data_IF_344813724258
#
_entry.id   IF_344813724258
#
_cell.length_a   1.000
_cell.length_b   1.000
_cell.length_c   1.000
_cell.angle_alpha   90.00
_cell.angle_beta   90.00
_cell.angle_gamma   90.00
#
_symmetry.space_group_name_H-M   'P 1'
#
loop_
_entity.id
_entity.type
_entity.pdbx_description
1 polymer ?
#
# COMPACT_ATOMS: atom_id res chain seq x y z
N UNK A 1 -30.41 -14.20 0.54
CA UNK A 1 -30.42 -14.99 -0.16
C UNK A 1 -29.11 -16.13 -0.19
N UNK A 2 -28.10 -15.67 -0.52
CA UNK A 2 -26.57 -16.41 -1.08
C UNK A 2 -26.31 -16.36 0.69
N UNK A 3 -26.34 -15.82 1.82
CA UNK A 3 -25.79 -15.89 2.93
C UNK A 3 -26.74 -16.93 3.63
N UNK A 4 -27.79 -17.21 3.67
CA UNK A 4 -28.53 -18.45 3.97
C UNK A 4 -28.15 -19.75 3.24
N UNK A 5 -28.14 -19.51 2.28
CA UNK A 5 -27.83 -21.19 1.05
C UNK A 5 -26.17 -21.45 1.33
N UNK A 6 -25.06 -20.59 1.23
CA UNK A 6 -23.98 -21.15 1.57
C UNK A 6 -22.94 -20.76 3.03
N UNK A 7 -22.81 -21.49 4.11
CA UNK A 7 -22.63 -20.97 5.00
C UNK A 7 -21.43 -20.86 5.33
N UNK A 8 -20.70 -21.40 4.40
CA UNK A 8 -18.74 -21.16 4.26
C UNK A 8 -18.21 -20.01 3.48
N UNK A 9 -19.49 -19.46 2.87
CA UNK A 9 -18.73 -18.20 2.44
C UNK A 9 -17.93 -17.57 2.81
N UNK A 10 -16.84 -17.29 2.63
CA UNK A 10 -15.51 -16.64 3.32
C UNK A 10 -15.68 -15.14 2.86
N UNK A 11 -16.06 -14.59 1.61
CA UNK A 11 -16.13 -13.21 1.25
C UNK A 11 -17.32 -13.42 0.13
N UNK A 12 -18.15 -12.23 0.41
CA UNK A 12 -19.14 -11.94 -0.62
C UNK A 12 -18.91 -11.10 -1.96
N UNK A 13 -17.34 -10.23 -1.74
CA UNK A 13 -16.44 -9.62 -2.84
C UNK A 13 -16.72 -8.25 -2.75
N UNK A 14 -16.14 -7.08 -3.50
CA UNK A 14 -16.36 -6.09 -4.56
C UNK A 14 -16.91 -5.04 -3.87
N UNK A 15 -16.63 -3.53 -4.17
CA UNK A 15 -17.48 -2.50 -4.00
C UNK A 15 -18.93 -2.36 -4.30
N UNK A 16 -19.49 -2.40 -3.50
CA UNK A 16 -20.60 -2.01 -3.71
C UNK A 16 -21.39 -0.66 -3.05
N UNK A 17 -21.51 0.45 -4.15
CA UNK A 17 -21.96 1.84 -3.70
C UNK A 17 -23.26 2.33 -2.94
N UNK A 18 -23.67 1.20 -3.15
CA UNK A 18 -25.62 1.38 -2.11
C UNK A 18 -25.93 0.10 -0.83
N UNK A 19 -24.99 -0.94 -1.20
CA UNK A 19 -25.43 -2.06 -0.27
C UNK A 19 -24.32 -2.27 0.90
N UNK A 20 -24.74 -2.30 2.17
CA UNK A 20 -23.86 -2.71 3.08
C UNK A 20 -24.22 -4.24 3.34
N UNK A 21 -23.16 -4.96 2.97
CA UNK A 21 -23.60 -6.35 3.33
C UNK A 21 -24.04 -6.72 4.76
N UNK A 22 -23.33 -5.76 6.03
CA UNK A 22 -23.95 -6.57 7.25
C UNK A 22 -25.46 -5.94 7.53
N UNK A 23 -26.04 -5.42 6.81
CA UNK A 23 -27.86 -5.00 6.42
C UNK A 23 -28.46 -6.51 6.70
N UNK A 24 -27.81 -6.94 5.74
CA UNK A 24 -28.33 -8.53 5.01
C UNK A 24 -27.66 -9.34 6.21
N UNK A 25 -27.36 -9.42 6.90
CA UNK A 25 -26.27 -9.93 7.74
C UNK A 25 -27.51 -9.95 9.14
N UNK A 26 -27.72 -8.50 9.54
CA UNK A 26 -28.53 -8.52 10.88
C UNK A 26 -29.55 -8.38 10.48
N UNK A 27 -30.13 -8.39 9.65
CA UNK A 27 -31.90 -8.57 9.16
C UNK A 27 -31.61 -10.91 9.60
N UNK A 28 -30.91 -11.16 8.50
CA UNK A 28 -30.64 -12.44 9.16
C UNK A 28 -30.23 -13.12 10.52
N UNK A 29 -29.58 -12.19 11.19
CA UNK A 29 -29.31 -12.40 12.65
C UNK A 29 -30.88 -12.41 13.16
N UNK A 30 -31.21 -11.13 12.88
CA UNK A 30 -32.77 -11.32 13.84
C UNK A 30 -33.80 -12.50 13.24
N UNK A 31 -33.69 -12.79 12.10
CA UNK A 31 -34.45 -14.47 11.63
C UNK A 31 -33.91 -15.33 12.34
N UNK A 32 -32.87 -15.60 12.92
CA UNK A 32 -32.01 -16.46 13.52
C UNK A 32 -31.75 -16.59 14.86
N UNK A 33 -32.61 -15.49 15.62
CA UNK A 33 -33.00 -15.05 17.20
C UNK A 33 -31.33 -15.06 17.43
N UNK A 34 -30.36 -14.44 16.66
CA UNK A 34 -29.19 -13.85 17.22
C UNK A 34 -28.04 -15.12 17.22
N UNK A 35 -28.83 -16.46 16.95
CA UNK A 35 -28.03 -17.36 16.76
C UNK A 35 -27.33 -17.52 15.38
N UNK A 36 -27.43 -16.91 14.27
CA UNK A 36 -26.35 -16.83 13.39
C UNK A 36 -25.02 -16.87 13.44
N UNK A 37 -24.51 -17.74 12.47
CA UNK A 37 -23.00 -18.09 12.67
C UNK A 37 -22.81 -18.07 11.03
N UNK A 38 -21.64 -17.27 10.53
CA UNK A 38 -21.04 -17.44 9.14
C UNK A 38 -19.42 -17.24 9.39
N UNK A 39 -19.28 -17.83 8.38
CA UNK A 39 -17.82 -18.69 7.92
C UNK A 39 -17.21 -17.09 7.28
N UNK A 40 -17.57 -15.82 7.59
CA UNK A 40 -17.50 -15.12 6.64
C UNK A 40 -15.66 -14.49 7.43
N UNK A 41 -14.97 -14.39 6.43
CA UNK A 41 -13.60 -13.19 6.32
C UNK A 41 -12.86 -12.14 6.08
N UNK A 42 -14.03 -11.89 5.66
CA UNK A 42 -13.63 -10.03 4.84
C UNK A 42 -15.09 -9.67 4.83
N UNK A 43 -15.45 -8.91 5.06
CA UNK A 43 -16.67 -7.86 5.25
C UNK A 43 -16.26 -6.52 4.33
N UNK A 44 -17.70 -5.95 3.54
CA UNK A 44 -17.60 -4.59 3.10
C UNK A 44 -18.75 -4.25 3.69
N UNK A 45 -18.70 -2.90 3.94
CA UNK A 45 -19.85 -2.39 5.04
C UNK A 45 -19.54 -0.98 5.46
N UNK A 46 -20.24 0.47 4.88
CA UNK A 46 -19.51 1.52 5.06
C UNK A 46 -20.66 2.29 6.40
N UNK A 47 -21.50 1.59 6.43
CA UNK A 47 -22.62 2.36 7.65
C UNK A 47 -22.41 0.91 8.88
N UNK A 48 -21.47 1.37 9.35
CA UNK A 48 -21.21 0.36 10.79
C UNK A 48 -21.38 0.74 12.00
N UNK A 49 -22.76 0.71 12.53
CA UNK A 49 -23.38 1.39 14.07
C UNK A 49 -22.31 0.60 14.81
N UNK A 50 -22.47 0.91 15.94
CA UNK A 50 -21.85 -0.17 17.29
C UNK A 50 -22.81 -1.21 18.01
N UNK A 51 -24.35 -1.25 17.54
CA UNK A 51 -25.36 -2.12 17.29
C UNK A 51 -25.31 -3.07 16.30
N UNK A 52 -24.78 -2.51 15.46
CA UNK A 52 -24.71 -3.13 13.97
C UNK A 52 -23.17 -4.06 14.15
N UNK A 53 -22.31 -3.35 14.42
CA UNK A 53 -21.19 -3.79 15.10
C UNK A 53 -20.92 -5.16 15.67
N UNK A 54 -21.77 -5.20 17.03
CA UNK A 54 -21.85 -6.02 18.03
C UNK A 54 -22.66 -7.12 17.44
N UNK A 55 -24.12 -7.12 16.40
CA UNK A 55 -24.23 -8.04 15.73
C UNK A 55 -23.17 -8.77 14.58
N UNK A 56 -22.59 -8.07 13.86
CA UNK A 56 -21.56 -8.72 13.14
C UNK A 56 -20.65 -9.58 13.81
N UNK A 57 -19.99 -9.25 14.53
CA UNK A 57 -18.94 -9.69 15.85
C UNK A 57 -19.71 -10.72 15.78
N UNK A 58 -20.61 -11.46 16.55
CA UNK A 58 -21.57 -12.20 16.81
C UNK A 58 -21.50 -12.92 15.84
N UNK A 59 -21.91 -12.27 14.59
CA UNK A 59 -22.56 -13.06 12.94
C UNK A 59 -21.33 -13.99 12.22
N UNK A 60 -20.11 -13.11 12.64
CA UNK A 60 -19.01 -13.48 11.71
C UNK A 60 -17.70 -13.17 12.82
N UNK A 61 -17.59 -14.06 13.61
CA UNK A 61 -16.61 -14.10 14.32
C UNK A 61 -15.04 -14.54 14.03
N UNK A 62 -15.30 -15.18 12.83
CA UNK A 62 -13.80 -14.93 12.43
C UNK A 62 -13.53 -14.54 11.24
N UNK A 63 -14.40 -12.79 11.19
CA UNK A 63 -13.74 -11.58 10.21
C UNK A 63 -12.79 -11.34 10.73
N UNK A 64 -11.69 -11.18 9.40
CA UNK A 64 -10.21 -10.67 9.64
C UNK A 64 -9.76 -9.17 8.70
N UNK A 65 -10.88 -9.05 7.74
CA UNK A 65 -11.06 -8.04 6.68
C UNK A 65 -11.85 -7.10 7.02
N UNK A 66 -12.01 -5.97 7.03
CA UNK A 66 -13.14 -4.98 7.42
C UNK A 66 -12.76 -3.70 5.70
N UNK A 67 -14.01 -3.44 5.58
CA UNK A 67 -13.35 -2.04 4.33
C UNK A 67 -14.68 -1.32 5.32
N UNK A 68 -14.71 0.24 6.37
CA UNK A 68 -15.65 0.61 6.87
C UNK A 68 -15.08 2.33 6.05
N UNK A 69 -16.05 3.52 6.81
CA UNK A 69 -15.62 4.81 6.33
C UNK A 69 -15.32 4.91 7.59
N UNK A 70 -14.76 6.11 7.99
CA UNK A 70 -13.54 6.22 8.56
C UNK A 70 -14.39 7.01 10.05
N UNK A 71 -15.85 7.31 9.78
CA UNK A 71 -16.84 7.84 10.80
C UNK A 71 -17.22 6.90 11.87
N UNK A 72 -16.87 5.39 11.55
CA UNK A 72 -17.17 4.29 12.26
C UNK A 72 -16.41 3.57 12.88
N UNK A 73 -14.82 3.79 12.50
CA UNK A 73 -13.42 3.45 13.50
C UNK A 73 -14.21 2.95 14.75
N UNK A 74 -14.52 3.87 15.51
CA UNK A 74 -14.75 3.49 17.19
C UNK A 74 -15.99 1.84 16.84
N UNK A 75 -16.50 1.96 16.10
CA UNK A 75 -17.50 0.68 15.91
C UNK A 75 -16.50 -0.61 15.35
N UNK A 76 -15.31 -0.11 14.72
CA UNK A 76 -14.27 -1.37 14.61
C UNK A 76 -13.94 -2.41 15.45
N UNK A 77 -13.38 -2.05 16.76
CA UNK A 77 -13.17 -2.68 17.88
C UNK A 77 -14.08 -3.60 18.55
N UNK A 78 -15.01 -3.69 17.86
CA UNK A 78 -15.88 -5.09 18.20
C UNK A 78 -15.67 -5.88 17.59
N UNK A 79 -14.23 -6.12 16.72
CA UNK A 79 -13.98 -7.40 16.07
C UNK A 79 -12.24 -7.48 16.52
N UNK A 80 -12.36 -8.59 17.26
CA UNK A 80 -11.43 -8.26 17.84
C UNK A 80 -9.92 -9.49 17.09
N UNK A 81 -10.03 -10.04 16.08
CA UNK A 81 -9.54 -10.79 15.37
C UNK A 81 -9.23 -10.05 13.41
N UNK A 82 -9.39 -8.75 13.64
CA UNK A 82 -9.19 -7.80 12.47
C UNK A 82 -7.78 -7.63 12.50
N UNK A 83 -7.33 -7.98 11.13
CA UNK A 83 -5.94 -7.98 11.00
C UNK A 83 -5.64 -6.94 9.51
N UNK A 84 -6.89 -7.23 8.93
CA UNK A 84 -6.88 -6.24 7.38
C UNK A 84 -8.01 -4.94 7.72
N UNK A 85 -7.55 -3.97 7.51
CA UNK A 85 -8.73 -2.37 7.86
C UNK A 85 -8.25 -1.90 6.60
N UNK A 86 -9.39 -1.36 6.00
CA UNK A 86 -9.58 -0.26 4.65
C UNK A 86 -10.28 0.50 5.06
N UNK A 87 -9.94 2.25 5.40
CA UNK A 87 -11.10 2.98 5.72
C UNK A 87 -11.16 3.94 4.48
N UNK A 88 -12.21 4.86 4.29
CA UNK A 88 -12.97 5.16 3.45
C UNK A 88 -13.23 6.80 4.19
N UNK A 89 -12.01 7.91 3.82
CA UNK A 89 -12.01 8.77 4.36
C UNK A 89 -13.05 10.28 3.93
N UNK A 90 -13.61 9.44 2.69
CA UNK A 90 -14.84 10.06 2.09
C UNK A 90 -14.72 11.60 1.88
N UNK A 91 -13.35 12.01 1.98
CA UNK A 91 -12.46 13.31 1.74
C UNK A 91 -12.48 13.85 3.07
N UNK A 92 -12.75 13.06 4.28
CA UNK A 92 -12.87 13.83 5.60
C UNK A 92 -11.55 13.85 6.11
N UNK A 93 -11.24 14.82 7.39
CA UNK A 93 -9.66 14.55 8.32
C UNK A 93 -10.51 13.63 9.33
N UNK A 94 -10.23 12.41 8.95
CA UNK A 94 -10.50 11.64 10.29
C UNK A 94 -8.88 10.65 10.97
N UNK A 95 -7.83 11.77 10.65
CA UNK A 95 -6.72 11.45 11.18
C UNK A 95 -6.62 11.17 12.33
N UNK A 96 -7.12 12.18 13.36
CA UNK A 96 -7.44 11.98 15.16
C UNK A 96 -8.42 10.37 15.64
N UNK A 97 -9.03 10.04 14.78
CA UNK A 97 -10.18 9.06 14.71
C UNK A 97 -9.09 7.81 14.33
N UNK A 98 -8.91 7.87 13.37
CA UNK A 98 -7.63 7.01 13.06
C UNK A 98 -6.80 6.64 14.05
N UNK A 99 -5.89 7.10 14.79
CA UNK A 99 -4.91 7.56 15.49
C UNK A 99 -4.94 6.94 16.60
N UNK A 100 -6.33 7.24 17.58
CA UNK A 100 -6.88 6.80 18.37
C UNK A 100 -7.14 5.52 18.60
N UNK A 101 -7.92 4.66 17.53
CA UNK A 101 -8.17 3.74 17.20
C UNK A 101 -6.76 2.65 17.24
N UNK A 102 -5.71 3.11 16.13
CA UNK A 102 -4.39 2.67 16.58
C UNK A 102 -3.53 1.94 17.26
N UNK A 103 -3.48 3.24 18.22
CA UNK A 103 -3.39 3.43 19.63
C UNK A 103 -3.64 2.15 20.39
N UNK A 104 -4.84 1.79 20.05
CA UNK A 104 -5.91 0.45 20.76
C UNK A 104 -5.49 -0.87 20.14
N UNK A 105 -5.35 -0.55 18.98
CA UNK A 105 -5.79 -1.86 18.08
C UNK A 105 -4.71 -2.23 17.21
N UNK A 106 -3.65 -0.73 16.86
CA UNK A 106 -2.54 -0.93 15.65
C UNK A 106 -1.56 -2.45 15.51
N UNK A 107 -1.43 -2.58 16.99
CA UNK A 107 -0.61 -4.06 17.22
C UNK A 107 -1.25 -5.10 16.33
N UNK A 108 -2.35 -5.52 16.25
CA UNK A 108 -2.65 -6.62 15.39
C UNK A 108 -2.42 -6.50 13.87
N UNK A 109 -2.68 -5.31 13.48
CA UNK A 109 -2.96 -4.97 11.58
C UNK A 109 -1.83 -5.07 11.33
N UNK A 110 -1.94 -5.91 10.61
CA UNK A 110 -1.19 -6.65 9.19
C UNK A 110 -1.08 -5.11 7.36
N UNK A 111 -2.18 -5.09 7.47
CA UNK A 111 -2.90 -3.98 6.49
C UNK A 111 -3.65 -3.18 6.42
N UNK A 112 -3.34 -2.02 6.39
CA UNK A 112 -3.62 -0.85 6.43
C UNK A 112 -3.85 -0.25 4.99
N UNK A 113 -5.31 0.12 4.55
CA UNK A 113 -5.42 1.13 3.29
C UNK A 113 -6.01 2.52 3.99
N UNK A 114 -5.82 3.51 3.59
CA UNK A 114 -6.62 4.63 3.94
C UNK A 114 -7.40 5.26 2.02
N UNK A 115 -8.41 5.34 1.76
CA UNK A 115 -8.97 5.58 0.59
C UNK A 115 -9.46 6.89 1.10
N UNK A 116 -9.44 7.91 -0.43
CA UNK A 116 -10.09 9.46 -0.77
C UNK A 116 -10.11 10.21 0.80
N UNK A 117 -8.41 9.58 0.67
CA UNK A 117 -7.96 11.09 1.98
C UNK A 117 -7.52 12.38 1.22
N UNK A 118 -7.92 13.40 2.29
CA UNK A 118 -7.48 14.80 1.80
C UNK A 118 -6.06 15.49 2.42
N UNK A 119 -6.00 14.73 3.59
CA UNK A 119 -4.84 14.95 4.86
C UNK A 119 -4.23 13.73 4.52
N UNK A 120 -2.95 14.19 4.80
CA UNK A 120 -1.69 12.82 4.89
C UNK A 120 -1.80 12.48 6.49
N UNK A 121 -1.39 11.47 6.80
CA UNK A 121 -0.83 10.62 7.90
C UNK A 121 0.84 10.70 8.66
N UNK A 122 0.65 11.23 9.59
CA UNK A 122 2.34 10.76 9.89
C UNK A 122 2.76 9.34 9.64
N UNK A 123 3.77 9.03 9.18
CA UNK A 123 4.53 7.95 9.36
C UNK A 123 5.49 7.13 10.26
N UNK A 124 5.47 8.51 11.53
CA UNK A 124 5.81 8.03 12.39
C UNK A 124 5.08 7.55 13.65
N UNK A 125 3.73 8.50 13.23
CA UNK A 125 2.64 7.53 14.12
C UNK A 125 2.35 5.63 13.95
N UNK A 126 2.08 6.11 12.64
CA UNK A 126 2.16 4.63 12.09
C UNK A 126 2.60 3.83 12.41
N UNK A 127 4.33 3.95 12.22
CA UNK A 127 5.15 3.13 12.96
C UNK A 127 5.19 2.65 14.02
N UNK A 128 4.97 3.68 15.05
CA UNK A 128 4.67 3.32 16.81
C UNK A 128 3.63 2.25 17.18
N UNK A 129 2.32 3.05 16.68
CA UNK A 129 1.44 1.98 16.24
C UNK A 129 0.64 0.71 16.07
N UNK A 130 1.84 0.03 14.53
CA UNK A 130 1.51 -0.90 13.58
C UNK A 130 2.98 -1.55 13.43
N UNK A 131 3.51 -2.24 14.16
CA UNK A 131 5.14 -2.52 14.38
C UNK A 131 4.93 -3.73 13.60
N UNK A 132 3.24 -4.29 13.17
CA UNK A 132 3.50 -5.99 12.52
C UNK A 132 2.72 -5.13 10.63
N UNK A 133 3.05 -3.85 10.56
CA UNK A 133 2.46 -3.73 8.85
C UNK A 133 3.15 -4.28 8.04
N UNK A 134 2.61 -4.96 7.04
CA UNK A 134 3.37 -5.68 6.21
C UNK A 134 2.52 -5.01 4.58
N UNK A 135 1.70 -4.24 4.51
CA UNK A 135 0.70 -3.53 3.35
C UNK A 135 0.16 -2.31 4.21
N UNK A 136 0.64 -1.56 3.37
CA UNK A 136 0.86 0.14 3.45
C UNK A 136 -0.11 0.59 2.24
N UNK A 137 -1.54 1.21 2.49
CA UNK A 137 -1.84 2.22 1.22
C UNK A 137 -1.95 3.75 1.44
N UNK A 138 -1.56 4.56 1.49
CA UNK A 138 -2.11 6.07 2.43
C UNK A 138 -1.63 7.13 1.83
N UNK A 139 -2.01 8.33 1.88
CA UNK A 139 -1.25 9.43 1.81
C UNK A 139 -0.43 9.81 3.11
N UNK A 140 0.45 9.92 2.95
CA UNK A 140 1.64 9.95 4.46
C UNK A 140 2.37 11.63 4.23
N UNK A 141 2.93 11.85 5.41
CA UNK A 141 3.50 12.88 5.63
C UNK A 141 4.92 12.58 6.47
N UNK A 142 5.77 13.36 7.05
CA UNK A 142 6.45 13.41 7.90
C UNK A 142 8.02 12.53 7.51
N UNK A 143 9.34 12.09 8.21
CA UNK A 143 10.29 11.41 8.37
C UNK A 143 10.20 10.44 9.50
N UNK A 144 11.18 9.71 9.26
CA UNK A 144 11.43 9.17 10.80
C UNK A 144 13.04 9.56 11.54
N UNK A 145 12.58 9.92 12.62
CA UNK A 145 13.53 10.49 13.53
C UNK A 145 14.15 9.85 14.88
N UNK A 146 13.36 8.17 14.80
CA UNK A 146 13.36 7.09 15.67
C UNK A 146 14.95 7.06 15.33
N UNK A 147 15.53 7.12 17.13
CA UNK A 147 17.24 7.02 17.37
C UNK A 147 17.52 5.36 17.19
N UNK A 148 18.06 5.69 15.60
CA UNK A 148 18.95 4.35 14.86
C UNK A 148 17.69 2.67 14.62
N UNK A 149 16.38 3.02 14.89
CA UNK A 149 15.55 2.12 14.37
C UNK A 149 14.78 1.33 13.57
N UNK A 150 14.77 0.51 13.30
CA UNK A 150 13.72 0.31 11.88
C UNK A 150 12.24 0.67 11.86
N UNK A 151 11.91 1.34 11.18
CA UNK A 151 10.53 2.26 10.71
C UNK A 151 9.65 0.98 9.91
N UNK A 152 8.50 0.39 10.87
CA UNK A 152 7.51 -0.37 10.03
C UNK A 152 8.42 -1.76 9.74
N UNK A 153 9.23 -2.55 10.60
CA UNK A 153 9.83 -3.52 10.21
C UNK A 153 9.53 -4.94 9.48
N UNK A 154 8.24 -4.72 9.40
CA UNK A 154 7.59 -6.25 8.81
C UNK A 154 6.91 -5.62 7.02
N UNK A 155 7.05 -4.57 6.84
CA UNK A 155 6.47 -3.59 5.92
C UNK A 155 6.92 -4.38 4.50
N UNK A 156 6.58 -4.81 3.72
CA UNK A 156 6.59 -5.53 2.65
C UNK A 156 6.40 -4.80 1.09
N UNK A 157 5.22 -4.27 1.45
CA UNK A 157 4.48 -3.55 0.02
C UNK A 157 3.63 -1.72 0.83
N UNK A 158 4.03 -0.89 -0.23
CA UNK A 158 3.55 0.24 0.41
C UNK A 158 3.85 1.01 -1.09
N UNK A 159 2.68 1.64 -0.64
CA UNK A 159 1.64 2.49 -1.79
C UNK A 159 0.83 3.39 -1.61
N UNK A 160 1.98 4.38 -1.94
CA UNK A 160 1.64 5.75 -0.84
C UNK A 160 1.79 7.21 -1.73
N UNK A 161 0.66 8.50 -1.37
CA UNK A 161 1.08 9.73 -2.22
C UNK A 161 1.57 10.05 -1.17
N UNK A 162 2.56 11.22 -1.37
CA UNK A 162 3.53 12.51 -0.52
C UNK A 162 3.30 13.14 -1.13
N UNK A 163 3.43 14.45 -0.46
CA UNK A 163 3.34 15.17 -0.55
C UNK A 163 5.23 16.02 -0.45
N UNK A 164 6.05 15.32 0.57
CA UNK A 164 7.46 15.93 0.26
C UNK A 164 8.46 14.14 -0.08
N UNK A 165 9.69 14.92 -0.18
CA UNK A 165 10.75 13.60 -0.18
C UNK A 165 11.19 13.24 1.25
N UNK A 166 11.01 13.70 2.19
CA UNK A 166 11.18 13.14 3.32
C UNK A 166 10.91 11.92 4.12
N UNK A 167 9.09 11.78 3.53
CA UNK A 167 8.41 10.35 3.82
C UNK A 167 9.28 9.08 2.75
N UNK A 168 9.57 9.88 1.21
CA UNK A 168 9.99 8.63 0.88
C UNK A 168 11.50 7.71 1.03
N UNK A 169 12.36 8.86 1.57
CA UNK A 169 13.42 8.75 2.61
C UNK A 169 13.46 8.06 3.23
N UNK A 170 12.53 8.36 4.41
CA UNK A 170 12.57 7.65 5.49
C UNK A 170 11.92 6.11 5.51
N UNK A 171 10.95 5.89 4.20
CA UNK A 171 10.83 4.31 4.14
C UNK A 171 11.90 3.49 3.26
N UNK A 172 12.58 4.29 2.48
CA UNK A 172 13.71 3.41 1.55
C UNK A 172 14.66 3.33 2.23
N UNK A 173 15.14 4.62 3.62
CA UNK A 173 16.31 3.68 4.52
C UNK A 173 15.70 2.99 5.81
N UNK A 174 14.42 3.39 6.10
CA UNK A 174 14.19 2.53 7.30
C UNK A 174 13.06 1.30 7.55
N UNK A 175 12.72 1.50 5.64
CA UNK A 175 11.76 -0.09 5.77
C UNK A 175 12.25 -0.93 5.13
N UNK A 176 13.33 -2.06 5.99
CA UNK A 176 14.31 -2.59 5.47
C UNK A 176 14.20 -3.74 4.64
N UNK A 177 12.77 -4.60 4.55
CA UNK A 177 11.88 -5.45 4.09
C UNK A 177 10.88 -5.04 2.96
N UNK A 178 11.39 -3.89 2.66
CA UNK A 178 10.45 -3.13 1.35
C UNK A 178 10.61 -4.13 0.11
N UNK A 179 9.46 -4.62 -0.32
CA UNK A 179 10.05 -5.17 -1.65
C UNK A 179 9.36 -4.56 -2.72
N UNK A 180 7.82 -3.91 -2.33
CA UNK A 180 7.31 -3.52 -3.58
C UNK A 180 6.85 -1.81 -2.66
N UNK A 181 7.70 -0.76 -3.56
CA UNK A 181 7.32 0.76 -2.89
C UNK A 181 6.68 1.27 -4.64
N UNK A 182 5.11 1.71 -4.54
CA UNK A 182 4.76 2.78 -5.38
C UNK A 182 4.22 3.95 -4.80
N UNK A 183 4.75 4.81 -5.57
CA UNK A 183 5.02 6.32 -5.01
C UNK A 183 4.18 6.96 -6.01
N UNK A 184 3.38 7.98 -5.37
CA UNK A 184 2.76 9.30 -6.08
C UNK A 184 3.09 10.06 -5.81
N UNK A 185 3.92 11.68 -6.28
CA UNK A 185 3.87 12.48 -5.68
C UNK A 185 3.04 13.69 -5.90
N UNK A 186 2.32 14.25 -4.76
CA UNK A 186 1.20 14.96 -4.76
C UNK A 186 1.36 16.43 -4.87
N UNK A 187 1.26 17.63 -6.24
CA UNK A 187 1.68 19.08 -5.57
C UNK A 187 0.74 19.17 -4.26
N UNK A 188 1.42 19.84 -3.32
CA UNK A 188 0.74 20.53 -2.39
C UNK A 188 0.54 21.91 -2.63
N UNK A 189 -1.12 22.15 -2.96
CA UNK A 189 -1.51 23.18 -3.29
C UNK A 189 -1.67 24.71 -2.75
N UNK A 190 0.01 24.51 -1.84
CA UNK A 190 -0.38 25.48 -0.97
C UNK A 190 0.80 26.43 -1.51
N UNK A 191 1.45 26.58 -3.10
CA UNK A 191 2.51 27.56 -3.79
C UNK A 191 3.91 27.49 -3.23
N UNK A 192 3.91 26.59 -2.13
CA UNK A 192 5.29 26.29 -1.73
C UNK A 192 5.96 25.19 -3.44
N UNK A 193 7.07 25.48 -3.47
CA UNK A 193 7.39 24.94 -4.65
C UNK A 193 7.79 23.12 -4.50
N UNK A 194 6.94 22.34 -4.64
CA UNK A 194 6.94 21.26 -4.99
C UNK A 194 8.29 19.99 -4.48
N UNK A 195 8.88 20.14 -3.64
CA UNK A 195 10.43 19.44 -3.70
C UNK A 195 10.33 18.13 -4.22
N UNK A 196 10.97 18.65 -6.11
CA UNK A 196 11.34 17.51 -7.03
C UNK A 196 12.50 16.50 -6.28
N UNK A 197 11.88 15.15 -6.26
CA UNK A 197 12.87 13.75 -6.45
C UNK A 197 13.66 14.24 -7.54
N UNK A 198 14.88 13.94 -7.15
CA UNK A 198 15.99 14.20 -8.24
C UNK A 198 17.07 12.94 -7.78
N UNK A 199 17.84 12.79 -8.92
CA UNK A 199 18.77 11.96 -9.16
C UNK A 199 19.85 12.43 -7.49
N UNK A 200 19.93 13.54 -6.65
CA UNK A 200 20.50 13.59 -5.90
C UNK A 200 19.81 12.80 -3.97
N UNK A 201 18.72 12.95 -3.97
CA UNK A 201 17.90 11.99 -3.27
C UNK A 201 18.07 10.65 -3.34
N UNK A 202 17.96 10.52 -4.66
CA UNK A 202 18.56 8.49 -4.87
C UNK A 202 19.59 8.29 -3.93
N UNK A 203 20.41 9.52 -4.47
CA UNK A 203 22.33 8.84 -4.01
C UNK A 203 22.14 9.20 -2.51
N UNK A 204 21.47 10.22 -1.78
CA UNK A 204 21.38 10.05 -0.52
C UNK A 204 20.96 9.04 0.08
N UNK A 205 19.79 8.60 -0.51
CA UNK A 205 19.12 7.35 0.62
C UNK A 205 19.98 6.42 0.50
N UNK A 206 20.63 5.71 -1.41
CA UNK A 206 21.76 5.20 -0.79
C UNK A 206 22.96 4.79 -0.26
N UNK A 207 23.09 6.38 -0.24
CA UNK A 207 24.55 6.35 0.76
C UNK A 207 24.04 6.19 2.12
N UNK A 208 22.95 6.08 3.22
CA UNK A 208 22.15 5.75 4.28
C UNK A 208 21.99 4.44 4.45
N UNK A 209 21.21 3.58 3.02
CA UNK A 209 21.14 2.70 2.92
C UNK A 209 21.88 1.78 1.55
N UNK A 210 22.59 1.55 1.44
CA UNK A 210 23.87 1.34 0.46
C UNK A 210 23.10 -0.06 -0.20
N UNK A 211 21.98 -1.03 0.49
CA UNK A 211 22.28 -2.22 0.14
C UNK A 211 20.24 -2.51 0.64
N UNK A 212 19.52 -1.74 -0.38
CA UNK A 212 17.97 -2.23 -0.13
C UNK A 212 17.90 -3.85 -0.87
N UNK A 213 18.40 -4.88 -0.19
CA UNK A 213 18.08 -6.00 -0.34
C UNK A 213 17.06 -7.14 -0.75
N UNK A 214 15.80 -6.59 -0.31
CA UNK A 214 14.76 -7.15 -0.72
C UNK A 214 13.98 -6.02 -1.52
N UNK A 215 14.36 -4.57 -2.23
CA UNK A 215 13.40 -4.34 -3.05
C UNK A 215 13.12 -4.83 -4.40
N UNK A 216 12.06 -4.72 -5.01
CA UNK A 216 12.16 -5.66 -6.07
C UNK A 216 11.12 -5.02 -7.23
N UNK A 217 10.51 -4.40 -6.70
CA UNK A 217 9.52 -3.36 -7.17
C UNK A 217 9.64 -1.81 -7.02
N UNK A 218 10.25 -1.19 -8.27
CA UNK A 218 10.06 0.41 -7.49
C UNK A 218 9.52 0.81 -8.62
N UNK A 219 8.44 1.88 -8.14
CA UNK A 219 7.45 2.91 -8.99
C UNK A 219 7.18 4.11 -8.90
N UNK A 220 7.91 5.34 -9.72
CA UNK A 220 7.21 6.44 -9.07
C UNK A 220 6.31 6.83 -10.24
N UNK A 221 4.62 7.30 -10.10
CA UNK A 221 4.20 7.49 -11.08
C UNK A 221 3.90 9.26 -11.15
N UNK A 222 4.61 9.84 -10.42
CA UNK A 222 4.55 11.29 -11.07
C UNK A 222 6.42 12.34 -11.94
N UNK A 223 6.11 13.53 -12.05
CA UNK A 223 7.35 13.89 -12.90
C UNK A 223 7.96 14.22 -12.11
N UNK A 224 8.79 14.08 -11.97
CA UNK A 224 9.91 13.84 -11.30
C UNK A 224 11.48 14.36 -12.19
N UNK A 225 13.17 14.90 -11.47
CA UNK A 225 13.70 15.09 -11.98
C UNK A 225 15.23 14.45 -12.08
N UNK A 226 14.22 12.70 -12.00
CA UNK A 226 15.58 11.75 -11.86
C UNK A 226 15.56 11.20 -13.24
N UNK A 227 16.85 10.99 -13.62
CA UNK A 227 17.28 10.11 -14.98
C UNK A 227 18.46 9.10 -14.78
N UNK A 228 18.36 8.37 -15.56
CA UNK A 228 19.45 7.08 -16.01
C UNK A 228 20.43 6.76 -15.09
N UNK A 229 20.80 8.43 -14.53
CA UNK A 229 21.65 7.52 -13.16
C UNK A 229 21.08 7.51 -11.95
N UNK A 230 19.80 7.48 -12.01
CA UNK A 230 19.12 6.68 -10.86
C UNK A 230 18.84 5.72 -11.23
N UNK A 231 18.12 4.89 -12.20
CA UNK A 231 18.06 3.87 -12.71
C UNK A 231 19.44 3.06 -12.69
N UNK A 232 20.15 3.16 -12.98
CA UNK A 232 21.49 3.17 -12.94
C UNK A 232 22.18 2.60 -11.28
N UNK A 233 21.83 3.44 -10.57
CA UNK A 233 22.13 3.27 -8.87
C UNK A 233 21.74 2.64 -8.18
N UNK A 234 20.12 2.46 -8.64
CA UNK A 234 18.89 1.21 -8.48
C UNK A 234 19.65 0.24 -8.14
N UNK A 235 19.84 0.36 -10.07
CA UNK A 235 20.42 -1.39 -10.34
C UNK A 235 21.82 -1.89 -9.44
N UNK A 236 22.14 -1.21 -9.42
CA UNK A 236 23.71 -1.00 -8.67
C UNK A 236 23.69 -1.45 -7.31
N UNK A 237 23.19 -0.95 -6.41
CA UNK A 237 22.70 -0.82 -4.97
C UNK A 237 21.58 -1.69 -4.90
N UNK A 238 20.52 -2.12 -5.58
CA UNK A 238 19.14 -3.06 -5.28
C UNK A 238 19.38 -4.50 -5.88
N UNK A 239 19.93 -5.27 -5.38
CA UNK A 239 20.65 -6.72 -6.04
C UNK A 239 18.93 -7.84 -6.01
N UNK A 240 17.91 -7.01 -5.68
CA UNK A 240 16.60 -8.12 -5.90
C UNK A 240 15.66 -7.25 -7.18
N UNK A 241 16.37 -6.01 -7.39
CA UNK A 241 15.65 -5.56 -7.66
C UNK A 241 14.89 -5.99 -9.36
N UNK A 242 13.54 -6.12 -9.50
CA UNK A 242 12.94 -6.79 -10.78
C UNK A 242 12.19 -5.87 -11.60
N UNK A 243 12.07 -5.04 -11.08
CA UNK A 243 10.50 -3.96 -12.05
C UNK A 243 11.00 -2.47 -11.46
N UNK A 244 11.48 -1.46 -12.41
CA UNK A 244 11.40 0.06 -11.95
C UNK A 244 10.28 0.22 -13.06
N UNK A 245 8.99 1.00 -12.49
CA UNK A 245 7.70 1.74 -13.29
C UNK A 245 7.97 2.93 -13.40
N UNK A 246 7.30 3.26 -14.64
CA UNK A 246 6.93 4.87 -15.13
C UNK A 246 8.20 5.63 -15.76
N UNK A 247 8.87 5.32 -16.29
CA UNK A 247 9.74 5.91 -16.54
C UNK A 247 9.71 7.16 -17.29
N UNK A 248 8.15 7.23 -17.75
CA UNK A 248 8.09 8.23 -18.57
C UNK A 248 7.59 9.54 -18.08
N UNK A 249 7.50 9.09 -17.10
CA UNK A 249 7.10 10.41 -16.04
C UNK A 249 8.60 11.40 -15.70
N UNK A 250 9.74 10.69 -15.54
CA UNK A 250 10.87 11.20 -15.37
C UNK A 250 11.32 12.14 -16.47
N UNK A 251 11.48 13.58 -16.42
CA UNK A 251 12.25 14.34 -16.90
C UNK A 251 13.30 14.08 -17.56
N UNK A 252 14.31 13.48 -16.95
CA UNK A 252 15.69 13.68 -17.37
C UNK A 252 15.76 12.08 -17.92
N UNK A 253 14.42 11.32 -18.69
CA UNK A 253 15.01 10.14 -19.34
C UNK A 253 14.47 9.90 -20.84
N UNK A 254 15.41 10.02 -21.26
CA UNK A 254 15.51 10.15 -23.43
C UNK A 254 14.74 8.33 -23.72
N UNK A 255 14.48 8.59 -25.08
CA UNK A 255 14.45 7.28 -25.86
C UNK A 255 15.63 6.39 -25.72
N UNK A 256 16.44 7.73 -25.83
CA UNK A 256 18.46 7.00 -26.25
C UNK A 256 19.10 6.29 -25.15
N UNK A 257 18.62 6.96 -23.45
CA UNK A 257 18.71 6.60 -22.52
C UNK A 257 17.94 4.77 -22.20
N UNK A 258 16.93 4.85 -22.44
CA UNK A 258 16.14 3.81 -22.88
C UNK A 258 16.52 2.34 -23.41
N UNK A 259 17.11 3.15 -24.66
CA UNK A 259 17.96 1.92 -25.34
C UNK A 259 19.17 1.46 -25.07
N UNK A 260 19.77 2.24 -24.20
CA UNK A 260 20.79 2.03 -23.45
C UNK A 260 20.91 1.52 -22.20
N UNK A 261 20.25 1.45 -21.71
CA UNK A 261 19.51 0.75 -20.11
C UNK A 261 19.08 -0.64 -20.36
N UNK A 262 18.39 -0.54 -21.53
CA UNK A 262 17.68 -1.90 -22.03
C UNK A 262 18.67 -3.19 -22.26
N UNK A 263 20.29 -2.24 -23.28
CA UNK A 263 21.16 -3.01 -23.84
C UNK A 263 21.48 -3.52 -22.28
N UNK A 264 22.15 -2.71 -21.44
CA UNK A 264 22.68 -2.62 -20.47
C UNK A 264 22.34 -4.10 -19.23
N UNK A 265 20.70 -4.21 -18.90
CA UNK A 265 20.38 -4.96 -18.49
C UNK A 265 20.52 -5.78 -19.42
N UNK A 266 20.12 -6.54 -20.90
CA UNK A 266 20.83 -7.78 -21.44
C UNK A 266 21.85 -8.37 -21.29
N UNK A 267 23.05 -7.18 -21.76
CA UNK A 267 24.54 -7.35 -21.58
C UNK A 267 24.93 -7.79 -20.34
N UNK A 268 24.44 -7.53 -19.17
CA UNK A 268 24.58 -8.11 -18.29
C UNK A 268 23.63 -9.18 -17.26
N UNK A 269 23.02 -9.61 -18.54
CA UNK A 269 21.51 -10.77 -18.22
C UNK A 269 21.17 -10.80 -16.31
N UNK A 270 20.06 -9.26 -16.59
CA UNK A 270 19.63 -8.82 -15.22
C UNK A 270 17.81 -9.51 -15.67
N UNK A 271 17.64 -9.75 -14.13
CA UNK A 271 16.18 -10.25 -14.18
C UNK A 271 15.16 -8.86 -13.70
N UNK A 272 15.31 -7.62 -14.57
CA UNK A 272 14.87 -6.37 -14.46
C UNK A 272 14.06 -6.17 -15.93
N UNK A 273 13.06 -5.52 -15.75
CA UNK A 273 11.98 -4.55 -16.36
C UNK A 273 11.95 -3.50 -16.37
N UNK A 274 11.67 -2.83 -17.18
CA UNK A 274 11.42 -1.29 -17.12
C UNK A 274 10.46 -0.96 -17.81
N UNK A 275 9.46 -0.12 -16.86
CA UNK A 275 8.33 0.56 -17.73
C UNK A 275 8.06 2.08 -18.51
N UNK A 276 8.01 2.13 -19.80
CA UNK A 276 8.12 3.26 -20.10
C UNK A 276 7.50 3.14 -21.36
N UNK A 277 6.23 4.66 -21.31
CA UNK A 277 5.44 4.54 -22.30
C UNK A 277 4.40 3.24 -22.69
N UNK A 278 3.88 2.44 -21.83
CA UNK A 278 2.86 1.62 -21.84
C UNK A 278 4.00 0.48 -22.35
N UNK A 279 5.06 0.27 -22.61
CA UNK A 279 5.49 -0.48 -23.03
C UNK A 279 6.80 -1.49 -22.48
N UNK A 280 7.13 -2.74 -21.88
CA UNK A 280 8.13 -3.46 -20.86
C UNK A 280 9.48 -3.90 -21.61
N UNK A 281 10.42 -2.80 -21.00
CA UNK A 281 11.79 -3.26 -21.50
C UNK A 281 12.76 -4.10 -20.41
N UNK A 282 13.44 -5.16 -20.89
CA UNK A 282 13.79 -5.43 -22.52
C UNK A 282 12.77 -6.40 -23.02
N UNK A 283 12.07 -6.45 -24.24
CA UNK A 283 10.77 -6.91 -25.41
C UNK A 283 12.10 -8.37 -24.55
N UNK A 284 11.10 -9.20 -23.80
CA UNK A 284 10.96 -10.81 -23.93
C UNK A 284 10.67 -11.12 -24.77
N UNK A 285 11.91 -11.26 -26.19
CA UNK A 285 11.52 -12.52 -27.40
C UNK A 285 10.93 -13.49 -26.74
N UNK A 286 9.40 -13.70 -26.58
CA UNK A 286 9.27 -15.61 -26.30
C UNK A 286 10.53 -16.33 -27.33
N UNK A 287 11.17 -16.59 -26.90
CA UNK A 287 11.71 -17.88 -27.25
C UNK A 287 11.16 -19.35 -27.12
N UNK A 288 9.74 -19.07 -28.14
CA UNK A 288 9.08 -19.95 -28.56
C UNK A 288 10.96 -21.30 -29.45
N UNK A 289 11.24 -22.23 -28.29
CA UNK A 289 11.98 -22.76 -28.90
C UNK A 289 11.29 -24.08 -29.50
N UNK A 290 10.99 -23.82 -30.63
CA UNK A 290 10.66 -25.05 -31.66
C UNK A 290 11.30 -25.78 -31.89
N UNK A 291 11.66 -27.03 -30.92
CA UNK A 291 12.50 -28.17 -31.50
C UNK A 291 12.13 -28.41 -32.89
N UNK A 292 13.17 -28.18 -33.85
CA UNK A 292 13.32 -29.02 -35.10
C UNK A 292 13.39 -30.22 -34.62
N UNK A 293 12.87 -31.40 -34.81
CA UNK A 293 13.09 -33.02 -34.89
C UNK A 293 13.77 -33.28 -35.91
#
# INVERSE_FOLDING_TARGET
MLLQFIPNLKSLGGFIYYRNVGDAIVHLSQHHEGKLKLSLTDLWDTCLSPEKAAILATAAPHLTSLYTRGSWLHSVASFSHLVVLTVDFDFVDFSPALESYLIEHGQKLRKLVLVDQMHSVDVSMLAENCPHLEELGAKLEGGWYGQAGSMLPELVICRIRVGATETLHALLVHALHLEHLEVVLEEENYGEGVEMVDDSLISQILSENPRPEHLRVFVLRSECNLTALSVQLLISSCPSLRFIGDLHAWAGICDSDMEQLAQEIVDRNLDLILSYRDTLLPYRRARCLVAKT
#
